data_IF_119049555532
#
_entry.id   IF_119049555532
#
_cell.length_a   1.000
_cell.length_b   1.000
_cell.length_c   1.000
_cell.angle_alpha   90.00
_cell.angle_beta   90.00
_cell.angle_gamma   90.00
#
_symmetry.space_group_name_H-M   'P 1'
#
loop_
_entity.id
_entity.type
_entity.pdbx_description
1 polymer ?
#
# COMPACT_ATOMS: atom_id res chain seq x y z
N UNK A 1 74.78 48.57 25.29
CA UNK A 1 72.87 48.96 25.53
C UNK A 1 72.75 48.07 24.32
N UNK A 2 72.11 46.81 24.21
CA UNK A 2 71.18 45.77 23.32
C UNK A 2 72.30 45.17 22.21
N UNK A 3 72.56 43.88 22.57
CA UNK A 3 73.02 43.01 21.62
C UNK A 3 72.07 41.57 21.92
N UNK A 4 71.75 40.85 20.90
CA UNK A 4 71.36 39.94 20.25
C UNK A 4 70.83 38.52 20.97
N UNK A 5 69.81 38.13 20.60
CA UNK A 5 69.64 36.55 19.26
C UNK A 5 70.46 35.24 20.17
N UNK A 6 69.46 34.85 20.30
CA UNK A 6 68.89 33.31 19.79
C UNK A 6 70.00 32.27 20.40
N UNK A 7 69.83 31.04 21.29
CA UNK A 7 69.68 29.77 20.64
C UNK A 7 69.60 28.67 22.06
N UNK A 8 68.97 27.75 22.37
CA UNK A 8 69.21 26.42 22.36
C UNK A 8 69.33 25.92 24.18
N UNK A 9 68.90 25.03 24.44
CA UNK A 9 69.12 23.91 25.41
C UNK A 9 68.57 23.40 26.30
N UNK A 10 67.76 22.41 25.93
CA UNK A 10 67.62 21.30 26.74
C UNK A 10 67.23 20.98 28.28
N UNK A 11 65.95 20.54 28.02
CA UNK A 11 65.38 19.23 29.09
C UNK A 11 66.50 19.22 30.66
N UNK A 12 65.06 19.22 31.29
CA UNK A 12 64.99 18.07 32.45
C UNK A 12 63.91 18.47 33.13
N UNK A 13 63.09 17.09 33.37
CA UNK A 13 61.85 16.92 34.13
C UNK A 13 61.73 17.22 35.09
N UNK A 14 59.96 17.61 34.92
CA UNK A 14 59.32 16.97 36.16
C UNK A 14 58.16 16.67 36.22
N UNK A 15 57.69 14.99 36.18
CA UNK A 15 57.13 14.30 36.66
C UNK A 15 55.93 14.53 37.28
N UNK A 16 55.31 15.20 37.08
CA UNK A 16 53.90 14.83 38.32
C UNK A 16 52.59 14.75 37.71
N UNK A 17 52.08 13.59 38.28
CA UNK A 17 51.35 12.58 37.85
C UNK A 17 49.53 13.20 37.98
N UNK A 18 49.27 13.05 36.99
CA UNK A 18 47.51 13.49 37.12
C UNK A 18 46.72 12.73 36.43
N UNK A 19 46.40 12.02 37.16
CA UNK A 19 45.24 10.80 37.33
C UNK A 19 43.87 11.45 36.93
N UNK A 20 44.00 11.79 35.67
CA UNK A 20 42.50 12.39 35.53
C UNK A 20 41.95 11.26 34.62
N UNK A 21 41.06 10.29 35.53
CA UNK A 21 39.54 9.54 35.22
C UNK A 21 38.84 10.21 34.03
N UNK A 22 39.61 9.26 33.04
CA UNK A 22 38.93 8.73 31.60
C UNK A 22 37.92 7.96 32.41
N UNK A 23 36.70 8.62 32.45
CA UNK A 23 35.54 7.56 32.76
C UNK A 23 35.45 7.33 31.14
N UNK A 24 35.93 5.79 30.95
CA UNK A 24 35.26 5.48 29.51
C UNK A 24 33.53 5.42 29.17
N UNK A 25 33.12 5.84 28.41
CA UNK A 25 31.58 6.05 28.15
C UNK A 25 31.83 5.65 27.28
N UNK A 26 32.26 4.32 27.16
CA UNK A 26 31.91 3.04 26.33
C UNK A 26 32.08 1.50 26.33
N UNK A 27 30.91 1.59 27.42
CA UNK A 27 30.70 -0.13 27.46
C UNK A 27 29.34 -0.38 28.16
N UNK A 28 27.92 0.76 27.86
CA UNK A 28 26.80 0.51 28.01
C UNK A 28 26.34 -0.65 26.96
N UNK A 29 26.87 -0.64 25.36
CA UNK A 29 26.39 -1.64 23.98
C UNK A 29 27.29 -2.71 24.71
N UNK A 30 27.99 -3.42 24.86
CA UNK A 30 28.78 -4.36 24.41
C UNK A 30 28.21 -5.44 24.86
N UNK A 31 26.89 -6.24 25.60
CA UNK A 31 26.45 -7.07 26.42
C UNK A 31 25.02 -6.89 25.51
N UNK A 32 24.30 -6.48 24.95
CA UNK A 32 22.93 -6.39 23.68
C UNK A 32 23.36 -7.57 23.25
N UNK A 33 23.15 -8.98 23.50
CA UNK A 33 22.48 -10.17 23.07
C UNK A 33 20.92 -10.37 22.42
N UNK A 34 20.87 -10.15 21.15
CA UNK A 34 19.67 -10.37 20.78
C UNK A 34 19.41 -11.94 20.51
N UNK A 35 18.34 -12.14 20.68
CA UNK A 35 17.51 -13.73 20.69
C UNK A 35 16.25 -13.64 19.73
N UNK A 36 15.97 -14.56 18.78
CA UNK A 36 14.66 -14.72 18.24
C UNK A 36 13.29 -14.67 19.11
N UNK A 37 13.48 -15.25 20.14
CA UNK A 37 11.93 -15.58 21.14
C UNK A 37 11.87 -14.22 21.68
N UNK A 38 12.65 -13.41 22.15
CA UNK A 38 12.77 -12.20 23.10
C UNK A 38 12.57 -11.28 22.41
N UNK A 39 13.48 -10.89 21.27
CA UNK A 39 13.17 -9.56 20.33
C UNK A 39 12.83 -9.64 18.85
N UNK A 40 13.26 -10.67 18.09
CA UNK A 40 12.93 -10.45 16.89
C UNK A 40 11.74 -10.80 16.34
N UNK A 41 11.30 -12.08 17.07
CA UNK A 41 9.86 -12.36 16.51
C UNK A 41 8.60 -11.05 16.26
N UNK A 42 8.87 -10.22 17.71
CA UNK A 42 8.03 -9.29 17.94
C UNK A 42 8.29 -8.35 16.54
N UNK A 43 9.21 -7.87 16.61
CA UNK A 43 9.62 -7.28 14.95
C UNK A 43 8.75 -7.70 13.50
N UNK A 44 9.53 -9.02 13.83
CA UNK A 44 8.94 -9.94 12.40
C UNK A 44 7.56 -9.94 12.41
N UNK A 45 6.75 -10.17 13.62
CA UNK A 45 5.15 -10.03 13.60
C UNK A 45 4.63 -9.05 13.54
N UNK A 46 5.19 -7.77 13.85
CA UNK A 46 4.64 -6.58 13.62
C UNK A 46 4.71 -6.01 12.12
N UNK A 47 6.22 -6.50 11.72
CA UNK A 47 6.31 -6.02 10.19
C UNK A 47 6.02 -6.55 8.95
N UNK A 48 6.08 -7.72 9.22
CA UNK A 48 6.44 -8.56 8.25
C UNK A 48 5.21 -9.96 8.11
N UNK A 49 5.31 -10.34 9.24
CA UNK A 49 4.14 -11.08 9.13
C UNK A 49 2.76 -11.24 8.53
N UNK A 50 2.17 -9.57 8.70
CA UNK A 50 0.92 -9.49 8.05
C UNK A 50 0.83 -9.60 6.43
N UNK A 51 1.92 -10.00 6.08
CA UNK A 51 2.10 -10.25 4.42
C UNK A 51 3.07 -11.37 4.14
N UNK A 52 3.37 -11.92 5.44
CA UNK A 52 4.52 -13.04 5.44
C UNK A 52 4.31 -14.19 6.07
N UNK A 53 3.25 -14.92 5.24
CA UNK A 53 2.00 -16.26 6.25
C UNK A 53 1.43 -16.75 5.34
N UNK A 54 1.15 -18.08 5.78
CA UNK A 54 0.18 -18.90 4.65
C UNK A 54 -0.93 -18.41 4.52
N UNK A 55 -1.39 -18.25 3.04
CA UNK A 55 -2.37 -17.99 2.27
C UNK A 55 -2.48 -16.59 2.03
N UNK A 56 -1.11 -15.73 2.44
CA UNK A 56 -1.44 -14.75 1.90
C UNK A 56 -0.34 -14.10 0.52
N UNK A 57 -0.42 -13.21 0.29
CA UNK A 57 0.34 -12.22 -1.14
C UNK A 57 1.91 -12.60 -1.25
N UNK A 58 2.63 -12.89 -0.16
CA UNK A 58 4.11 -12.82 -0.17
C UNK A 58 4.69 -14.24 -0.32
N UNK A 59 5.69 -14.48 -1.41
CA UNK A 59 6.26 -15.59 -1.70
C UNK A 59 6.54 -16.99 -0.99
N UNK A 60 6.69 -16.24 0.71
CA UNK A 60 7.51 -17.25 1.67
C UNK A 60 6.68 -16.26 2.95
N UNK A 61 6.57 -17.55 3.92
CA UNK A 61 6.08 -17.16 5.38
C UNK A 61 7.52 -16.67 6.13
N UNK A 62 6.95 -15.58 7.55
CA UNK A 62 8.15 -15.26 8.30
C UNK A 62 7.18 -15.70 9.78
N UNK A 63 6.72 -16.37 10.50
CA UNK A 63 5.90 -16.80 11.06
C UNK A 63 7.28 -17.70 12.18
N UNK A 64 7.78 -18.54 12.00
CA UNK A 64 8.40 -19.22 12.94
C UNK A 64 10.37 -18.76 12.63
N UNK A 65 10.90 -19.73 13.66
CA UNK A 65 12.30 -18.85 13.55
C UNK A 65 12.89 -19.56 12.40
N UNK A 66 12.84 -20.74 11.68
CA UNK A 66 13.05 -21.57 11.01
C UNK A 66 12.57 -20.35 9.23
N UNK A 67 11.77 -20.60 9.26
CA UNK A 67 10.79 -19.06 8.59
C UNK A 67 12.14 -18.19 8.36
N UNK A 68 12.61 -17.67 9.54
CA UNK A 68 13.36 -16.35 9.40
C UNK A 68 14.64 -16.72 8.92
N UNK A 69 15.47 -17.90 9.44
CA UNK A 69 16.60 -18.15 9.48
C UNK A 69 16.85 -18.66 7.83
N UNK A 70 16.05 -18.80 7.25
CA UNK A 70 16.12 -19.49 5.92
C UNK A 70 16.13 -18.12 5.38
N UNK A 71 16.12 -17.10 5.63
CA UNK A 71 15.44 -15.90 4.67
C UNK A 71 16.39 -14.69 5.17
N UNK A 72 17.91 -14.71 6.33
CA UNK A 72 17.70 -13.88 7.16
C UNK A 72 18.81 -12.69 5.88
N UNK A 73 19.31 -13.31 4.94
CA UNK A 73 19.78 -12.50 3.73
C UNK A 73 19.02 -11.82 2.88
N UNK A 74 17.79 -11.96 2.96
CA UNK A 74 16.63 -11.01 2.40
C UNK A 74 16.05 -10.10 3.47
N UNK A 75 15.79 -10.74 4.26
CA UNK A 75 15.36 -9.69 5.67
C UNK A 75 16.12 -8.71 5.54
N UNK A 76 17.88 -9.36 5.90
CA UNK A 76 18.44 -7.99 5.94
C UNK A 76 18.95 -6.99 5.09
N UNK A 77 18.88 -7.80 3.72
CA UNK A 77 18.82 -6.67 2.79
C UNK A 77 17.58 -5.49 2.76
N UNK A 78 16.49 -6.02 3.09
CA UNK A 78 15.58 -5.35 2.47
C UNK A 78 15.42 -4.12 3.78
N UNK A 79 15.27 -4.87 4.68
CA UNK A 79 15.30 -3.82 5.72
C UNK A 79 16.24 -2.79 5.52
N UNK A 80 17.69 -2.60 5.40
CA UNK A 80 18.27 -2.02 5.60
C UNK A 80 18.37 -0.63 4.36
N UNK A 81 17.60 -1.33 3.10
CA UNK A 81 17.49 -0.75 1.85
C UNK A 81 16.10 0.18 2.39
N UNK A 82 15.50 0.01 2.99
CA UNK A 82 14.19 0.34 3.41
C UNK A 82 12.90 -0.05 2.24
N UNK A 83 13.47 -1.40 1.47
CA UNK A 83 12.24 -1.81 0.61
C UNK A 83 11.37 -2.43 1.62
N UNK A 84 11.67 -2.88 3.14
CA UNK A 84 10.34 -4.02 3.78
C UNK A 84 10.03 -3.22 4.99
N UNK A 85 9.15 -3.01 5.74
CA UNK A 85 8.19 -2.77 4.97
C UNK A 85 7.59 -1.96 3.78
N UNK A 86 7.13 -2.07 3.07
CA UNK A 86 6.72 -1.10 1.96
C UNK A 86 6.44 -0.01 2.28
N UNK A 87 6.76 1.00 2.47
CA UNK A 87 6.07 2.40 2.31
C UNK A 87 7.47 3.97 2.19
N UNK A 88 6.56 3.80 0.51
CA UNK A 88 8.13 4.62 0.10
C UNK A 88 8.07 6.18 -0.22
N UNK A 89 7.04 6.51 0.97
CA UNK A 89 6.68 7.84 1.29
C UNK A 89 8.17 8.55 2.31
N UNK A 90 8.65 9.22 1.98
CA UNK A 90 9.31 10.14 2.85
C UNK A 90 8.87 10.62 4.08
N UNK A 91 9.04 9.75 5.17
CA UNK A 91 8.54 10.31 6.66
C UNK A 91 9.50 11.30 7.09
N UNK A 92 10.16 11.58 6.90
CA UNK A 92 11.42 13.22 7.27
C UNK A 92 10.21 14.28 6.38
N UNK A 93 9.56 14.41 5.64
CA UNK A 93 8.98 15.06 5.27
C UNK A 93 7.27 15.30 5.36
N UNK A 94 6.81 14.02 5.76
CA UNK A 94 5.24 14.68 6.75
C UNK A 94 5.24 13.19 7.28
N UNK A 95 4.23 12.86 8.40
CA UNK A 95 3.89 11.84 8.96
C UNK A 95 2.40 11.58 8.56
N UNK A 96 2.23 10.30 8.20
CA UNK A 96 0.77 9.20 7.75
C UNK A 96 0.15 8.74 9.68
N UNK A 97 -0.70 8.75 9.76
CA UNK A 97 -1.48 7.81 10.81
C UNK A 97 -0.91 6.54 10.79
N UNK A 98 -1.10 5.69 9.74
CA UNK A 98 -0.49 4.27 9.65
C UNK A 98 0.52 3.42 9.10
N UNK A 99 1.60 4.61 8.89
CA UNK A 99 3.39 4.30 8.76
C UNK A 99 3.84 3.19 8.39
N UNK A 100 3.70 2.16 7.51
CA UNK A 100 4.45 0.89 7.68
C UNK A 100 6.30 0.85 7.51
N UNK A 101 6.38 1.32 8.42
CA UNK A 101 8.14 2.07 8.83
C UNK A 101 8.97 0.77 10.60
N UNK A 102 9.94 0.61 9.92
CA UNK A 102 10.64 -0.35 10.95
C UNK A 102 11.68 1.35 11.29
N UNK A 103 12.16 1.06 12.83
CA UNK A 103 12.16 2.18 13.62
C UNK A 103 14.17 1.90 13.44
N UNK A 104 15.34 2.71 14.08
CA UNK A 104 16.61 2.21 13.89
C UNK A 104 16.92 1.61 14.60
N UNK A 105 16.25 1.35 15.61
CA UNK A 105 16.39 0.21 16.87
C UNK A 105 16.06 -0.83 16.25
N UNK A 106 14.67 -1.31 15.65
CA UNK A 106 14.29 -2.46 15.22
C UNK A 106 15.31 -2.97 14.30
N UNK A 107 15.76 -2.30 13.26
CA UNK A 107 16.18 -2.70 12.24
C UNK A 107 17.83 -3.09 12.76
N UNK A 108 18.71 -1.77 13.69
CA UNK A 108 19.68 -2.22 14.46
C UNK A 108 19.90 -3.76 15.21
N UNK A 109 18.81 -3.91 16.25
CA UNK A 109 18.35 -5.27 16.62
C UNK A 109 18.03 -6.77 15.61
N UNK A 110 17.46 -6.69 14.83
CA UNK A 110 17.75 -7.53 13.59
C UNK A 110 18.99 -7.99 12.84
N UNK A 111 20.03 -6.98 12.96
CA UNK A 111 21.15 -6.76 11.65
C UNK A 111 21.93 -7.48 12.87
N UNK A 112 22.12 -6.56 14.29
CA UNK A 112 22.94 -7.50 15.72
C UNK A 112 22.87 -8.89 16.03
N UNK A 113 21.26 -8.92 15.69
CA UNK A 113 20.76 -10.98 15.98
C UNK A 113 21.50 -11.46 14.80
N UNK A 114 21.47 -11.13 13.41
CA UNK A 114 22.07 -11.84 12.87
C UNK A 114 23.32 -12.08 12.39
N UNK A 115 24.27 -10.84 12.96
CA UNK A 115 25.84 -10.70 12.98
C UNK A 115 26.05 -11.80 14.55
N UNK A 116 25.58 -11.74 15.19
CA UNK A 116 25.61 -12.77 16.44
C UNK A 116 25.44 -14.28 16.26
N UNK A 117 24.89 -14.65 14.89
CA UNK A 117 24.75 -16.00 14.51
C UNK A 117 23.17 -16.15 14.26
N UNK A 118 22.10 -15.45 14.19
CA UNK A 118 20.62 -15.78 14.57
C UNK A 118 20.11 -16.77 15.36
N UNK A 119 20.84 -16.46 16.79
CA UNK A 119 20.23 -17.83 17.40
C UNK A 119 18.43 -17.61 18.00
N UNK A 120 18.01 -18.81 18.33
CA UNK A 120 16.90 -18.57 18.56
C UNK A 120 16.20 -18.32 19.85
N UNK A 121 16.82 -18.19 21.13
CA UNK A 121 17.06 -18.51 22.06
C UNK A 121 15.69 -18.95 22.84
N UNK A 122 15.35 -18.64 24.35
CA UNK A 122 14.48 -19.29 25.12
C UNK A 122 13.29 -19.36 24.06
N UNK A 123 12.63 -19.94 24.25
CA UNK A 123 11.35 -20.44 23.38
C UNK A 123 10.00 -20.49 23.93
N UNK A 124 10.57 -20.84 25.69
CA UNK A 124 9.23 -20.26 26.86
C UNK A 124 9.01 -18.46 26.59
N UNK A 125 9.80 -17.70 26.26
CA UNK A 125 9.69 -16.57 25.62
C UNK A 125 9.34 -16.03 24.63
N UNK A 126 9.01 -17.19 23.72
CA UNK A 126 8.54 -16.73 21.93
C UNK A 126 7.10 -16.07 22.25
N UNK A 127 6.98 -14.78 21.87
CA UNK A 127 5.55 -13.92 22.16
C UNK A 127 5.04 -15.29 21.16
N UNK A 128 3.36 -15.99 21.36
CA UNK A 128 2.05 -16.35 20.52
C UNK A 128 2.60 -15.30 19.35
N UNK A 129 2.13 -16.26 18.13
CA UNK A 129 2.25 -15.93 16.63
C UNK A 129 0.91 -14.87 16.66
N UNK A 130 0.87 -14.22 15.89
CA UNK A 130 -0.47 -13.54 15.38
C UNK A 130 -1.19 -14.04 14.75
N UNK A 131 -2.18 -14.14 15.45
CA UNK A 131 -3.72 -14.46 14.60
C UNK A 131 -4.41 -13.55 13.75
N UNK A 132 -4.52 -14.49 12.79
CA UNK A 132 -4.55 -13.90 11.08
C UNK A 132 -5.99 -14.82 11.03
N UNK A 133 -7.14 -13.91 11.10
CA UNK A 133 -8.54 -14.50 10.75
C UNK A 133 -8.83 -14.70 9.75
N UNK A 134 -9.43 -16.10 9.01
CA UNK A 134 -9.58 -16.08 7.60
C UNK A 134 -10.79 -15.08 7.38
N UNK A 135 -11.00 -14.56 5.89
CA UNK A 135 -12.46 -13.61 5.96
C UNK A 135 -11.95 -12.15 5.76
N UNK A 136 -13.05 -11.41 6.39
CA UNK A 136 -13.31 -10.00 6.70
C UNK A 136 -12.10 -9.33 7.57
N UNK A 137 -11.48 -8.87 7.17
CA UNK A 137 -10.32 -7.83 8.64
C UNK A 137 -11.16 -6.68 9.24
N UNK A 138 -12.59 -6.47 8.51
CA UNK A 138 -13.42 -5.52 9.15
C UNK A 138 -14.35 -5.84 9.77
N UNK A 139 -14.60 -7.12 9.85
CA UNK A 139 -15.38 -8.38 10.99
C UNK A 139 -16.80 -8.76 10.19
N UNK A 140 -17.68 -8.92 10.20
CA UNK A 140 -18.95 -9.38 9.30
C UNK A 140 -19.22 -8.02 8.45
N UNK A 141 -19.56 -8.51 6.94
CA UNK A 141 -20.19 -7.70 5.94
C UNK A 141 -21.48 -7.65 6.38
N UNK A 142 -21.99 -7.16 5.32
CA UNK A 142 -23.71 -6.82 5.59
C UNK A 142 -24.29 -7.28 4.07
N UNK A 143 -23.20 -7.85 3.56
CA UNK A 143 -23.47 -8.42 1.98
C UNK A 143 -22.00 -8.91 1.68
N UNK A 144 -22.46 -10.01 1.01
CA UNK A 144 -20.44 -10.11 0.16
C UNK A 144 -21.16 -10.45 -1.21
N UNK A 145 -20.59 -10.26 -2.30
CA UNK A 145 -20.92 -10.16 -3.36
C UNK A 145 -19.62 -10.91 -4.14
N UNK A 146 -19.46 -11.66 -5.12
CA UNK A 146 -18.43 -12.68 -5.28
C UNK A 146 -18.49 -12.53 -7.09
N UNK A 147 -16.96 -12.21 -7.70
CA UNK A 147 -16.85 -12.89 -9.00
C UNK A 147 -17.31 -13.95 -9.79
N UNK A 148 -17.71 -14.31 -10.50
CA UNK A 148 -17.54 -15.82 -11.49
C UNK A 148 -16.56 -16.10 -11.14
N UNK A 149 -16.24 -17.43 -11.17
CA UNK A 149 -14.35 -17.84 -11.45
C UNK A 149 -14.10 -17.74 -12.88
N UNK A 150 -13.19 -17.01 -12.54
CA UNK A 150 -12.15 -16.73 -13.92
C UNK A 150 -10.93 -17.35 -13.98
N UNK A 151 -10.72 -18.42 -15.30
CA UNK A 151 -9.66 -19.23 -15.41
C UNK A 151 -8.28 -18.21 -15.91
N UNK A 152 -7.57 -18.19 -15.41
CA UNK A 152 -6.20 -17.59 -15.92
C UNK A 152 -5.22 -18.48 -16.23
N UNK A 153 -4.69 -18.72 -17.31
CA UNK A 153 -4.10 -19.48 -18.36
C UNK A 153 -2.48 -19.05 -17.89
N UNK A 154 -1.97 -20.69 -17.72
CA UNK A 154 -0.20 -20.90 -17.07
C UNK A 154 0.94 -20.36 -18.65
N UNK A 155 0.49 -19.22 -18.83
CA UNK A 155 1.37 -18.64 -20.09
C UNK A 155 2.64 -17.83 -19.64
N UNK A 156 2.65 -17.72 -18.75
CA UNK A 156 3.82 -16.70 -18.27
C UNK A 156 3.46 -14.95 -18.71
N UNK A 157 2.16 -14.57 -19.21
CA UNK A 157 1.47 -12.90 -19.41
C UNK A 157 0.95 -13.04 -18.48
N UNK A 158 1.24 -11.73 -18.09
CA UNK A 158 0.34 -10.37 -17.38
C UNK A 158 -1.32 -10.65 -18.21
N UNK A 159 -2.26 -10.33 -17.50
CA UNK A 159 -3.60 -10.87 -18.10
C UNK A 159 -4.29 -9.39 -17.38
N UNK A 160 -5.30 -8.65 -17.63
CA UNK A 160 -5.74 -7.29 -17.89
C UNK A 160 -7.32 -8.03 -17.88
N UNK A 161 -8.54 -7.89 -17.34
CA UNK A 161 -9.58 -7.83 -17.27
C UNK A 161 -10.71 -6.87 -16.84
N UNK A 162 -11.66 -6.29 -17.63
CA UNK A 162 -12.56 -5.77 -17.01
C UNK A 162 -14.14 -6.70 -17.03
N UNK A 163 -14.45 -6.30 -15.54
CA UNK A 163 -15.79 -6.78 -15.30
C UNK A 163 -16.62 -6.23 -14.11
N UNK A 164 -17.96 -7.09 -14.25
CA UNK A 164 -19.05 -6.14 -13.38
C UNK A 164 -19.73 -7.29 -12.76
N UNK A 165 -19.92 -6.70 -11.13
CA UNK A 165 -20.61 -7.55 -10.71
C UNK A 165 -21.87 -7.09 -10.23
N UNK A 166 -23.18 -7.55 -10.65
CA UNK A 166 -24.32 -6.94 -10.38
C UNK A 166 -25.07 -7.35 -8.70
N UNK A 167 -25.70 -6.27 -8.23
CA UNK A 167 -26.45 -6.50 -7.16
C UNK A 167 -27.72 -5.91 -7.23
N UNK A 168 -29.03 -6.72 -6.28
CA UNK A 168 -29.59 -5.75 -5.96
C UNK A 168 -30.20 -5.72 -4.21
N UNK A 169 -30.31 -4.76 -3.65
CA UNK A 169 -30.24 -4.11 -2.37
C UNK A 169 -31.74 -4.73 -2.04
N UNK A 170 -32.01 -4.28 -0.75
CA UNK A 170 -33.80 -4.08 0.13
C UNK A 170 -34.23 -2.43 -0.76
N UNK A 171 -33.36 -1.76 -0.33
CA UNK A 171 -33.56 -0.13 -0.92
C UNK A 171 -32.17 0.46 -1.31
N UNK A 172 -32.60 1.82 -1.45
CA UNK A 172 -30.97 2.56 -1.36
C UNK A 172 -30.96 2.40 -0.26
N UNK A 173 -29.22 2.85 -0.37
CA UNK A 173 -28.36 2.49 1.40
C UNK A 173 -26.99 3.33 1.18
N UNK A 174 -26.27 3.39 2.14
CA UNK A 174 -25.03 4.07 2.23
C UNK A 174 -24.20 2.54 2.44
N UNK A 175 -22.80 2.79 1.83
CA UNK A 175 -21.54 2.07 2.00
C UNK A 175 -20.94 2.52 2.60
N UNK A 176 -20.58 2.00 3.79
CA UNK A 176 -19.56 3.23 4.36
C UNK A 176 -17.89 1.82 4.17
N UNK A 177 -17.71 1.15 3.29
CA UNK A 177 -16.62 0.42 2.96
C UNK A 177 -17.26 -0.94 2.10
N UNK A 178 -15.68 -1.05 0.87
CA UNK A 178 -16.19 -2.09 0.79
C UNK A 178 -15.09 -2.74 0.47
N UNK A 179 -14.58 -4.00 1.31
CA UNK A 179 -13.45 -4.72 1.27
C UNK A 179 -13.15 -5.67 0.15
N UNK A 180 -11.88 -5.93 -0.59
CA UNK A 180 -11.72 -6.92 -1.76
C UNK A 180 -11.14 -7.87 -1.06
N UNK A 181 -11.14 -9.27 -1.29
CA UNK A 181 -10.55 -10.57 -0.70
C UNK A 181 -10.49 -10.83 -2.07
N UNK A 182 -9.15 -11.01 -2.31
CA UNK A 182 -8.62 -11.76 -3.36
C UNK A 182 -8.98 -13.47 -3.37
N UNK A 183 -9.30 -14.11 -4.55
CA UNK A 183 -9.58 -15.80 -4.56
C UNK A 183 -7.89 -16.22 -4.51
N UNK A 184 -7.32 -15.47 -5.39
CA UNK A 184 -5.94 -15.55 -5.67
C UNK A 184 -4.98 -14.68 -5.46
N UNK A 185 -4.93 -14.54 -4.14
CA UNK A 185 -3.92 -13.80 -3.45
C UNK A 185 -2.36 -13.34 -3.63
N UNK A 186 -2.02 -14.39 -4.58
CA UNK A 186 -0.54 -14.53 -4.95
C UNK A 186 -0.74 -14.19 -6.20
N UNK A 187 -1.79 -14.06 -7.52
CA UNK A 187 -1.60 -13.59 -8.48
C UNK A 187 -2.36 -12.19 -8.79
N UNK A 188 -3.24 -11.89 -8.18
CA UNK A 188 -3.77 -10.48 -8.43
C UNK A 188 -3.12 -9.21 -7.72
N UNK A 189 -3.05 -8.91 -8.90
CA UNK A 189 -1.63 -7.78 -8.70
C UNK A 189 -2.50 -6.20 -8.11
N UNK A 190 -3.78 -6.02 -8.89
CA UNK A 190 -4.12 -5.00 -8.60
C UNK A 190 -5.93 -4.97 -8.74
N UNK A 191 -6.76 -4.73 -8.37
CA UNK A 191 -7.92 -4.00 -8.77
C UNK A 191 -8.69 -2.90 -8.18
N UNK A 192 -9.63 -1.89 -9.55
CA UNK A 192 -9.80 -0.52 -8.85
C UNK A 192 -11.28 -0.87 -9.38
N UNK A 193 -12.32 -0.63 -8.43
CA UNK A 193 -13.41 -0.61 -8.79
C UNK A 193 -13.95 0.97 -8.31
N UNK A 194 -15.50 0.90 -9.45
CA UNK A 194 -16.34 1.55 -9.50
C UNK A 194 -17.40 1.54 -9.52
N UNK A 195 -18.60 1.80 -8.63
CA UNK A 195 -20.25 1.68 -8.28
C UNK A 195 -20.99 2.05 -9.19
N UNK A 196 -21.32 1.34 -10.34
CA UNK A 196 -22.71 1.75 -11.74
C UNK A 196 -24.31 1.58 -10.10
N UNK A 197 -24.85 2.44 -10.42
CA UNK A 197 -26.30 2.92 -10.28
C UNK A 197 -27.10 2.92 -10.92
N UNK A 198 -28.13 2.23 -10.67
CA UNK A 198 -29.22 2.03 -12.27
C UNK A 198 -30.37 2.83 -10.79
N UNK A 199 -31.14 4.31 -11.86
CA UNK A 199 -32.37 4.43 -11.15
C UNK A 199 -33.44 3.27 -11.76
N UNK A 200 -34.70 3.47 -10.84
CA UNK A 200 -35.75 2.72 -10.45
C UNK A 200 -35.86 1.93 -12.07
N UNK A 201 -36.47 1.30 -12.54
CA UNK A 201 -37.19 0.95 -14.29
C UNK A 201 -35.78 1.37 -15.51
N UNK A 202 -35.03 2.18 -14.94
CA UNK A 202 -33.88 2.35 -16.50
C UNK A 202 -33.07 1.18 -16.79
N UNK A 203 -33.13 0.41 -16.11
CA UNK A 203 -32.39 -1.00 -16.83
C UNK A 203 -33.09 -1.94 -16.35
N UNK A 204 -33.76 -3.37 -17.08
CA UNK A 204 -34.37 -4.52 -16.35
C UNK A 204 -33.60 -5.58 -16.34
N UNK A 205 -32.58 -5.90 -16.86
CA UNK A 205 -31.44 -6.91 -16.66
C UNK A 205 -30.12 -5.91 -16.23
N UNK A 206 -29.73 -5.99 -14.95
CA UNK A 206 -28.59 -5.61 -14.60
C UNK A 206 -27.50 -6.96 -14.61
N UNK A 207 -27.93 -7.53 -14.68
CA UNK A 207 -27.12 -9.02 -14.76
C UNK A 207 -26.60 -9.18 -16.11
N UNK A 208 -27.08 -8.56 -17.24
CA UNK A 208 -26.62 -8.97 -18.56
C UNK A 208 -25.84 -9.00 -19.06
N UNK A 209 -24.93 -8.76 -20.37
CA UNK A 209 -23.82 -8.53 -20.78
C UNK A 209 -22.63 -10.13 -20.45
N UNK A 210 -21.78 -9.63 -21.29
CA UNK A 210 -20.41 -10.74 -20.60
C UNK A 210 -19.92 -10.51 -18.89
N UNK A 211 -19.73 -11.80 -18.32
CA UNK A 211 -19.28 -11.81 -17.20
C UNK A 211 -17.69 -11.20 -17.10
N UNK A 212 -17.11 -11.38 -18.27
CA UNK A 212 -16.00 -10.68 -18.54
C UNK A 212 -15.39 -10.40 -19.37
N UNK A 213 -14.32 -9.26 -19.98
CA UNK A 213 -13.36 -8.84 -21.13
C UNK A 213 -12.24 -8.67 -20.93
N UNK A 214 -11.50 -8.88 -21.76
CA UNK A 214 -10.16 -9.32 -22.00
C UNK A 214 -9.62 -8.15 -22.39
N UNK A 215 -9.16 -7.03 -21.72
CA UNK A 215 -8.77 -5.72 -21.76
C UNK A 215 -7.78 -5.75 -22.79
N UNK A 216 -6.88 -6.50 -23.18
CA UNK A 216 -5.57 -6.57 -23.63
C UNK A 216 -6.01 -6.72 -25.58
N UNK A 217 -7.18 -7.23 -25.33
CA UNK A 217 -7.89 -7.44 -26.81
C UNK A 217 -9.32 -6.63 -27.04
N UNK A 218 -9.27 -5.82 -26.09
CA UNK A 218 -10.50 -5.08 -26.50
C UNK A 218 -10.37 -3.41 -25.77
N UNK A 219 -10.48 -2.19 -26.43
CA UNK A 219 -11.00 -1.06 -26.00
C UNK A 219 -11.85 -0.38 -25.13
N UNK A 220 -11.92 0.38 -23.82
CA UNK A 220 -12.50 0.43 -23.02
C UNK A 220 -14.09 0.54 -23.39
N UNK A 221 -14.54 1.22 -24.74
CA UNK A 221 -15.62 1.56 -24.78
C UNK A 221 -16.31 0.16 -25.47
N UNK A 222 -15.70 -0.63 -25.93
CA UNK A 222 -16.19 -1.89 -26.23
C UNK A 222 -16.05 -2.99 -25.36
N UNK A 223 -15.28 -2.61 -24.08
CA UNK A 223 -15.39 -3.15 -23.18
C UNK A 223 -16.94 -3.44 -22.32
N UNK A 224 -17.20 -1.85 -21.99
CA UNK A 224 -18.58 -1.06 -21.13
C UNK A 224 -19.64 -1.84 -22.18
N UNK A 225 -19.34 -1.55 -24.13
CA UNK A 225 -20.46 -2.13 -24.17
C UNK A 225 -20.80 -3.94 -24.20
N UNK A 226 -19.68 -4.61 -24.42
CA UNK A 226 -19.85 -5.94 -24.13
C UNK A 226 -20.35 -6.33 -22.67
N UNK A 227 -20.19 -5.36 -21.67
CA UNK A 227 -20.60 -5.83 -20.10
C UNK A 227 -22.03 -4.75 -20.07
N UNK A 228 -22.37 -4.59 -21.54
CA UNK A 228 -23.55 -3.94 -21.57
C UNK A 228 -24.50 -2.77 -20.32
N UNK A 229 -23.52 -2.29 -20.02
CA UNK A 229 -23.42 -0.93 -19.02
C UNK A 229 -24.90 -0.50 -19.06
N UNK A 230 -24.93 0.59 -20.35
CA UNK A 230 -26.26 1.45 -20.67
C UNK A 230 -27.39 0.82 -19.96
N UNK A 231 -28.08 1.85 -19.49
CA UNK A 231 -29.77 1.69 -19.42
C UNK A 231 -30.64 1.05 -20.70
N UNK A 232 -31.62 0.87 -20.54
CA UNK A 232 -32.44 0.00 -21.46
C UNK A 232 -33.10 1.31 -22.59
N UNK A 233 -32.78 2.87 -22.21
CA UNK A 233 -32.90 3.75 -23.37
C UNK A 233 -31.87 4.38 -23.78
N UNK A 234 -30.45 3.38 -23.91
CA UNK A 234 -29.56 3.71 -24.42
C UNK A 234 -27.98 5.00 -23.14
N UNK A 235 -28.88 5.69 -22.52
CA UNK A 235 -27.89 6.27 -21.58
C UNK A 235 -26.87 5.61 -20.52
N UNK A 236 -25.61 6.29 -20.05
CA UNK A 236 -25.39 5.96 -19.12
C UNK A 236 -26.09 5.49 -17.57
N UNK A 237 -25.81 5.02 -16.93
CA UNK A 237 -26.24 5.01 -15.63
C UNK A 237 -25.21 5.87 -14.36
N UNK A 238 -25.40 6.27 -13.63
CA UNK A 238 -24.54 6.77 -12.52
C UNK A 238 -23.38 6.17 -12.23
N UNK A 239 -22.63 6.81 -12.26
CA UNK A 239 -21.26 5.95 -12.13
C UNK A 239 -20.59 6.99 -10.70
N UNK A 240 -20.13 6.33 -9.78
CA UNK A 240 -18.89 6.39 -8.79
C UNK A 240 -17.70 6.20 -9.04
N UNK A 241 -16.69 7.00 -9.00
CA UNK A 241 -15.41 6.28 -9.31
C UNK A 241 -14.77 6.02 -8.12
N UNK A 242 -14.27 4.90 -8.55
CA UNK A 242 -13.26 5.07 -7.27
C UNK A 242 -13.76 4.33 -5.33
N UNK A 243 -14.57 3.37 -6.03
CA UNK A 243 -14.97 2.95 -4.51
C UNK A 243 -14.03 2.45 -3.92
N UNK A 244 -13.39 1.46 -4.20
CA UNK A 244 -12.17 0.26 -2.98
C UNK A 244 -11.08 0.71 -4.47
N UNK A 245 -10.36 -0.01 -4.39
CA UNK A 245 -9.03 -0.56 -4.86
C UNK A 245 -8.15 -2.11 -3.81
N UNK A 246 -7.53 -2.41 -4.22
CA UNK A 246 -6.37 -3.39 -3.91
C UNK A 246 -5.46 -3.40 -4.46
N UNK A 247 -4.29 -3.35 -3.53
CA UNK A 247 -2.83 -3.84 -4.12
C UNK A 247 -2.36 -4.52 -3.01
N UNK A 248 -1.60 -5.72 -3.26
CA UNK A 248 -0.72 -6.70 -2.44
C UNK A 248 -0.20 -5.57 -1.16
N UNK A 249 -0.75 -6.08 0.23
CA UNK A 249 -0.18 -5.13 1.32
C UNK A 249 -1.18 -3.96 1.31
N UNK A 250 -1.90 -3.75 1.31
CA UNK A 250 -3.27 -2.65 1.20
C UNK A 250 -3.84 -3.05 2.04
N UNK A 251 -4.58 -2.39 2.57
CA UNK A 251 -5.76 -2.60 3.90
C UNK A 251 -6.91 -1.59 3.42
N UNK A 252 -8.30 -2.41 3.77
CA UNK A 252 -8.74 -1.35 3.28
C UNK A 252 -9.04 -0.20 4.72
N UNK A 253 -9.13 0.73 4.22
CA UNK A 253 -9.31 1.90 5.46
C UNK A 253 -11.23 1.92 5.68
N UNK A 254 -11.04 2.10 7.26
CA UNK A 254 -12.37 2.11 7.85
C UNK A 254 -12.29 3.83 8.71
N UNK A 255 -12.77 4.72 7.81
CA UNK A 255 -12.72 5.67 8.72
C UNK A 255 -14.46 5.62 9.97
N UNK A 256 -13.78 6.94 10.70
CA UNK A 256 -14.42 7.12 11.79
C UNK A 256 -16.23 7.06 11.67
N UNK A 257 -17.31 6.99 12.44
CA UNK A 257 -18.56 6.97 11.83
C UNK A 257 -19.21 8.58 11.37
N UNK A 258 -18.90 8.95 10.32
CA UNK A 258 -20.12 9.90 9.47
C UNK A 258 -18.79 10.39 8.51
N UNK A 259 -17.76 10.00 8.41
CA UNK A 259 -16.78 10.12 7.26
C UNK A 259 -16.31 9.36 6.48
N UNK A 260 -16.39 8.77 5.30
CA UNK A 260 -16.74 8.42 4.34
C UNK A 260 -17.60 7.80 3.79
N UNK A 261 -17.38 7.11 2.63
CA UNK A 261 -18.65 6.30 2.12
C UNK A 261 -18.81 6.85 1.12
N UNK A 262 -20.08 6.16 0.55
CA UNK A 262 -20.85 6.59 -0.74
C UNK A 262 -22.36 5.87 -0.68
N UNK A 263 -22.90 6.87 -1.22
CA UNK A 263 -24.87 6.33 -1.71
C UNK A 263 -24.87 5.15 -2.36
N UNK A 264 -25.41 4.24 -2.14
CA UNK A 264 -25.42 3.00 -2.91
C UNK A 264 -27.13 3.12 -3.72
N UNK A 265 -27.67 2.87 -4.68
CA UNK A 265 -28.74 2.63 -5.18
C UNK A 265 -29.30 0.95 -4.77
N UNK A 266 -30.78 1.00 -4.85
CA UNK A 266 -31.53 -0.68 -4.67
C UNK A 266 -30.65 -1.33 -5.61
N UNK A 267 -30.56 -0.88 -6.70
CA UNK A 267 -30.36 -1.84 -7.99
C UNK A 267 -28.56 -0.73 -8.46
N UNK A 268 -27.30 -2.06 -8.90
CA UNK A 268 -26.52 -1.20 -9.01
C UNK A 268 -25.58 -2.42 -9.83
N UNK A 269 -24.56 -2.51 -9.62
CA UNK A 269 -23.21 -3.24 -10.23
C UNK A 269 -21.32 -2.60 -9.38
N UNK A 270 -21.24 -3.57 -8.77
CA UNK A 270 -19.37 -3.26 -8.87
C UNK A 270 -18.51 -3.40 -10.01
N UNK A 271 -18.49 -2.30 -10.52
CA UNK A 271 -17.72 -2.37 -12.21
C UNK A 271 -16.04 -2.38 -11.25
N UNK A 272 -15.57 -3.59 -12.16
CA UNK A 272 -14.06 -3.51 -12.02
C UNK A 272 -13.39 -3.11 -13.16
N UNK A 273 -12.88 -1.62 -13.26
CA UNK A 273 -12.75 -0.90 -14.32
C UNK A 273 -11.48 -1.59 -14.85
N UNK A 274 -10.67 -2.32 -13.78
CA UNK A 274 -9.50 -2.82 -14.17
C UNK A 274 -9.14 -4.51 -13.20
N UNK A 275 -8.77 -5.55 -13.26
CA UNK A 275 -8.40 -6.13 -12.54
C UNK A 275 -6.80 -6.47 -13.42
N UNK A 276 -5.68 -6.73 -12.80
CA UNK A 276 -4.71 -6.94 -13.39
C UNK A 276 -4.02 -8.53 -12.30
N UNK A 277 -4.02 -9.42 -13.17
CA UNK A 277 -3.30 -10.60 -12.53
C UNK A 277 -1.94 -10.65 -13.06
N UNK A 278 -0.80 -11.02 -12.49
CA UNK A 278 0.61 -10.97 -12.93
C UNK A 278 0.36 -12.33 -13.44
N UNK A 279 2.00 -12.78 -13.88
CA UNK A 279 2.19 -14.07 -14.78
C UNK A 279 2.35 -15.07 -14.40
N UNK A 280 1.73 -16.38 -14.29
CA UNK A 280 1.88 -17.49 -14.08
C UNK A 280 1.86 -18.82 -15.12
N UNK A 281 3.01 -19.75 -14.74
CA UNK A 281 4.05 -20.87 -15.60
C UNK A 281 2.80 -21.75 -15.49
N UNK A 282 1.48 -21.70 -14.71
CA UNK A 282 0.17 -22.77 -14.19
C UNK A 282 -0.98 -22.06 -14.53
N UNK A 283 -2.16 -23.11 -15.13
CA UNK A 283 -3.33 -23.07 -15.18
C UNK A 283 -4.05 -22.62 -13.93
N UNK A 284 -4.99 -21.94 -13.40
CA UNK A 284 -5.37 -21.12 -12.31
C UNK A 284 -6.37 -20.33 -12.21
N UNK A 285 -7.01 -19.99 -11.25
CA UNK A 285 -7.83 -19.34 -11.33
C UNK A 285 -8.25 -18.31 -10.22
N UNK A 286 -9.30 -17.12 -10.32
CA UNK A 286 -10.03 -16.56 -9.45
C UNK A 286 -10.91 -16.35 -8.86
N UNK A 287 -11.31 -16.38 -7.97
CA UNK A 287 -12.82 -15.72 -7.70
C UNK A 287 -12.64 -14.94 -6.40
N UNK A 288 -12.25 -13.84 -6.97
CA UNK A 288 -12.50 -12.75 -5.65
C UNK A 288 -14.16 -12.02 -5.16
N UNK A 289 -13.99 -11.64 -3.88
CA UNK A 289 -14.79 -11.57 -3.39
C UNK A 289 -15.03 -10.26 -2.67
N UNK A 290 -15.87 -9.31 -2.97
CA UNK A 290 -16.06 -8.02 -2.44
C UNK A 290 -17.24 -8.11 -0.96
N UNK A 291 -16.80 -7.71 -0.08
CA UNK A 291 -17.29 -7.66 1.60
C UNK A 291 -17.66 -6.34 1.76
N UNK A 292 -19.38 -6.08 1.73
CA UNK A 292 -19.44 -4.73 1.35
C UNK A 292 -20.09 -4.50 2.93
N UNK A 293 -19.94 -3.23 3.91
CA UNK A 293 -20.31 -2.68 4.96
C UNK A 293 -21.22 -1.45 4.81
N UNK A 294 -22.28 -1.25 5.40
CA UNK A 294 -23.56 -0.52 5.19
C UNK A 294 -23.49 0.49 6.29
N UNK A 295 -23.57 1.75 6.26
CA UNK A 295 -23.84 3.20 7.34
C UNK A 295 -25.82 2.69 7.48
N UNK A 296 -25.83 2.97 8.48
CA UNK A 296 -26.93 3.36 9.23
C UNK A 296 -27.58 4.62 8.32
N UNK A 297 -26.98 5.89 8.20
CA UNK A 297 -27.24 6.80 7.72
C UNK A 297 -26.32 7.39 7.05
N UNK A 298 -26.55 8.38 6.16
CA UNK A 298 -25.65 9.16 5.11
C UNK A 298 -24.39 9.58 5.97
N UNK A 299 -22.78 9.73 5.15
CA UNK A 299 -21.80 10.19 5.69
C UNK A 299 -22.01 11.69 6.00
N UNK A 300 -21.88 12.43 6.66
CA UNK A 300 -21.78 13.65 7.29
C UNK A 300 -20.70 14.33 6.59
N UNK A 301 -19.40 13.45 5.96
CA UNK A 301 -18.16 13.81 5.28
C UNK A 301 -18.21 13.26 4.12
N UNK A 302 -18.30 12.83 3.24
CA UNK A 302 -18.03 11.82 2.21
C UNK A 302 -16.78 11.84 2.04
N UNK A 303 -16.52 10.86 1.19
CA UNK A 303 -14.90 11.20 0.37
C UNK A 303 -15.39 10.82 -0.93
N UNK A 304 -14.44 11.51 -1.67
CA UNK A 304 -14.25 11.60 -3.05
C UNK A 304 -13.00 11.81 -3.65
N UNK A 305 -12.21 11.03 -4.54
CA UNK A 305 -10.89 10.86 -5.02
C UNK A 305 -10.98 11.14 -6.51
N UNK A 306 -9.52 12.00 -6.55
CA UNK A 306 -10.31 12.72 -8.35
C UNK A 306 -7.92 12.65 -8.29
N UNK A 307 -8.05 11.94 -9.88
CA UNK A 307 -6.62 12.28 -10.37
C UNK A 307 -6.06 13.23 -10.73
N UNK A 308 -4.92 13.04 -10.30
CA UNK A 308 -4.01 14.39 -10.95
C UNK A 308 -3.20 13.86 -12.62
N UNK A 309 -3.21 14.29 -13.71
CA UNK A 309 -2.57 14.15 -14.60
C UNK A 309 -3.35 13.36 -15.56
N UNK A 310 -2.46 12.56 -16.07
CA UNK A 310 -3.16 11.40 -17.31
C UNK A 310 -4.39 11.24 -17.00
N UNK A 311 -5.31 11.23 -17.59
CA UNK A 311 -6.92 11.02 -17.42
C UNK A 311 -7.36 12.12 -16.42
N UNK A 312 -6.84 12.67 -15.43
CA UNK A 312 -7.17 13.37 -14.42
C UNK A 312 -8.05 14.97 -14.93
N UNK A 313 -8.28 15.16 -13.60
CA UNK A 313 -9.24 16.55 -13.31
C UNK A 313 -8.14 17.61 -13.26
N UNK A 314 -6.70 17.30 -13.93
CA UNK A 314 -5.09 18.42 -14.60
C UNK A 314 -4.98 18.12 -15.19
N UNK A 315 -4.26 19.27 -16.43
CA UNK A 315 -2.72 18.75 -17.54
C UNK A 315 -1.85 17.95 -16.54
N UNK A 316 -0.94 17.32 -17.42
CA UNK A 316 0.62 17.62 -17.00
C UNK A 316 1.08 18.40 -18.18
N UNK A 317 2.14 18.99 -17.59
CA UNK A 317 3.12 20.34 -17.86
C UNK A 317 4.29 19.91 -17.94
N UNK A 318 4.86 20.07 -19.00
CA UNK A 318 4.86 19.90 -20.09
C UNK A 318 4.10 18.70 -20.61
N UNK A 319 3.80 18.23 -21.75
CA UNK A 319 3.00 17.40 -21.81
C UNK A 319 4.14 16.41 -21.97
N UNK A 320 3.40 15.00 -21.16
CA UNK A 320 4.54 13.64 -20.95
C UNK A 320 5.29 13.36 -22.22
N UNK A 321 6.35 13.60 -22.93
CA UNK A 321 6.50 12.80 -23.25
C UNK A 321 8.40 12.77 -23.14
N UNK A 322 9.03 11.57 -22.94
CA UNK A 322 10.55 11.27 -22.59
C UNK A 322 10.68 10.76 -23.79
N UNK A 323 12.04 11.42 -24.39
CA UNK A 323 12.81 10.86 -25.66
C UNK A 323 14.01 9.44 -25.19
N UNK A 324 14.44 8.78 -25.40
CA UNK A 324 15.44 8.13 -24.91
C UNK A 324 16.57 8.87 -24.90
N UNK A 325 16.94 8.36 -23.29
CA UNK A 325 18.48 8.68 -22.89
C UNK A 325 18.10 9.99 -22.27
N UNK A 326 16.74 10.68 -22.37
CA UNK A 326 16.25 12.07 -21.27
C UNK A 326 16.18 11.65 -20.27
N UNK A 327 16.25 12.32 -19.34
CA UNK A 327 15.63 12.96 -18.20
C UNK A 327 14.85 13.99 -17.82
N UNK A 328 13.47 13.75 -17.62
CA UNK A 328 12.35 15.33 -17.63
C UNK A 328 11.56 15.14 -15.97
N UNK A 329 11.36 16.10 -16.32
CA UNK A 329 10.49 16.83 -14.65
C UNK A 329 8.99 17.05 -15.27
N UNK A 330 7.94 16.73 -14.90
CA UNK A 330 6.92 17.40 -15.47
C UNK A 330 5.92 17.36 -13.89
N UNK A 331 4.94 18.55 -14.39
CA UNK A 331 3.96 19.01 -12.88
C UNK A 331 2.73 19.03 -13.19
N UNK A 332 2.18 18.35 -12.42
CA UNK A 332 0.06 18.30 -12.49
C UNK A 332 -0.02 19.59 -11.21
N UNK A 333 -1.32 20.63 -11.82
CA UNK A 333 -1.67 21.05 -10.35
C UNK A 333 -3.12 21.08 -10.66
N UNK A 334 -3.96 21.22 -9.63
CA UNK A 334 -5.02 21.49 -9.38
C UNK A 334 -5.63 22.73 -7.73
N UNK A 335 -6.33 23.34 -8.27
CA UNK A 335 -6.93 24.04 -6.89
C UNK A 335 -7.78 23.74 -6.71
N UNK A 336 -8.20 23.74 -5.40
CA UNK A 336 -9.09 23.00 -4.51
C UNK A 336 -10.33 24.17 -3.80
N UNK A 337 -11.14 24.20 -4.12
CA UNK A 337 -12.39 25.56 -3.93
C UNK A 337 -13.20 25.51 -3.13
N UNK A 338 -12.92 24.51 -1.96
CA UNK A 338 -13.27 24.19 -1.13
C UNK A 338 -12.25 23.49 0.08
N UNK A 339 -13.07 23.84 1.67
CA UNK A 339 -12.16 23.13 2.61
C UNK A 339 -11.86 21.35 2.53
N UNK A 340 -11.09 20.83 2.39
CA UNK A 340 -10.83 19.36 2.48
C UNK A 340 -9.90 19.17 3.39
N UNK A 341 -9.85 17.42 3.60
CA UNK A 341 -8.93 16.77 5.01
C UNK A 341 -8.65 16.02 3.92
N UNK A 342 -7.11 15.82 3.46
CA UNK A 342 -6.61 15.19 2.78
C UNK A 342 -6.21 13.48 3.60
N UNK A 343 -7.42 12.64 2.86
CA UNK A 343 -6.80 11.07 3.58
C UNK A 343 -5.76 10.16 3.25
N UNK A 344 -5.71 10.48 1.88
CA UNK A 344 -4.56 9.33 0.98
C UNK A 344 -4.12 9.79 0.29
N UNK A 345 -2.81 9.77 -0.39
CA UNK A 345 -2.41 10.02 -1.70
C UNK A 345 -1.50 8.85 -2.09
N UNK A 346 -2.21 8.56 -3.40
CA UNK A 346 -1.78 7.40 -3.94
C UNK A 346 -0.73 8.12 -5.25
N UNK A 347 0.27 7.96 -5.17
CA UNK A 347 1.25 8.12 -6.10
C UNK A 347 1.57 6.65 -7.47
N UNK A 348 1.20 6.84 -8.94
CA UNK A 348 1.91 6.34 -9.80
C UNK A 348 2.36 6.55 -10.87
N UNK A 349 3.58 5.72 -11.05
CA UNK A 349 4.63 5.81 -11.90
C UNK A 349 4.52 4.34 -13.25
N UNK A 350 5.08 4.24 -13.83
CA UNK A 350 5.62 3.05 -14.54
C UNK A 350 7.24 3.38 -14.19
N UNK A 351 7.79 2.25 -14.96
CA UNK A 351 9.26 1.87 -15.03
C UNK A 351 10.38 2.75 -14.81
N UNK A 352 9.79 3.89 -15.74
CA UNK A 352 10.97 5.02 -15.95
C UNK A 352 10.90 6.16 -15.17
N UNK A 353 10.02 6.18 -14.17
CA UNK A 353 9.50 6.90 -12.87
C UNK A 353 10.66 6.56 -11.84
N UNK A 354 11.14 7.61 -11.59
CA UNK A 354 12.32 8.32 -10.62
C UNK A 354 11.92 8.71 -9.02
N UNK A 355 10.81 9.91 -9.11
CA UNK A 355 10.74 10.41 -7.81
C UNK A 355 9.37 11.27 -7.64
N UNK A 356 8.86 11.04 -7.60
CA UNK A 356 7.32 11.68 -7.34
C UNK A 356 7.28 12.64 -6.22
N UNK A 357 6.84 14.09 -6.01
CA UNK A 357 6.83 15.00 -4.66
C UNK A 357 5.62 15.60 -4.75
N UNK A 358 4.85 15.23 -4.00
CA UNK A 358 3.67 16.29 -3.92
C UNK A 358 3.65 17.27 -2.87
N UNK A 359 3.15 18.62 -2.92
CA UNK A 359 3.03 19.42 -1.82
C UNK A 359 1.98 20.20 -2.14
N UNK A 360 1.40 20.88 -1.25
CA UNK A 360 -0.26 21.73 -0.77
C UNK A 360 0.42 22.91 -0.81
N UNK A 361 -0.17 23.89 -1.44
CA UNK A 361 0.10 24.97 -0.87
C UNK A 361 -1.53 26.05 -0.65
N UNK A 362 -1.07 26.04 0.63
CA UNK A 362 -2.40 26.53 1.60
C UNK A 362 -2.41 28.06 1.22
N UNK A 363 -3.91 29.15 0.57
CA UNK A 363 -3.79 30.66 0.80
C UNK A 363 -3.28 31.07 1.58
N UNK A 364 -2.18 31.94 1.04
CA UNK A 364 -1.51 33.59 1.23
C UNK A 364 -0.28 32.72 1.94
N UNK A 365 0.52 31.49 1.42
CA UNK A 365 1.61 30.87 1.82
C UNK A 365 2.43 30.83 0.28
N UNK A 366 2.89 31.76 0.38
CA UNK A 366 4.07 31.22 -0.95
C UNK A 366 5.34 30.05 -0.58
N UNK A 367 5.10 29.29 -1.32
CA UNK A 367 6.46 28.79 -1.51
C UNK A 367 7.20 28.58 -1.86
N UNK A 368 8.48 28.77 -1.58
CA UNK A 368 9.92 29.03 -2.23
C UNK A 368 10.22 27.31 -2.55
N UNK A 369 10.30 27.11 -4.01
CA UNK A 369 10.70 25.91 -4.73
C UNK A 369 11.89 25.26 -4.14
#
# INVERSE_FOLDING_TARGET
MSIFKKLLSIILLLFTMSACNLVNKDSANDNLHFTFSEHIAPIIYKNCSPCHRPGSGAPFDLITFEDVKEHLKTVQLTINERLMPPWPADTAYSHFRDEKVMTKEEIFAVNKWIEEGAVEGDNSKLPSPPVFYSGSLLGKPDLTLKMKPYKISGDNKDNFIMLKIPFELEKDTFIRAIEIIPGNKKLVHHINAHLIQYSAGAKKNYSSGKPFVDTEKSDKLHAFEALELKNDDGTYPLLTPSVTNYLPGVETAMYPQGIGGFKAKKNGAILLDNIHYGPSPIDTSDETEFNIFFAPKAPARPTTEFILGTSGISPVVPTLIIPPNEVKTFVTRFKVDSDISLLTVNPHMHLLGKSLLHTVSLPGMTHYT
#
